data_IF_370972019383
#
_entry.id   IF_370972019383
#
_cell.length_a   1.000
_cell.length_b   1.000
_cell.length_c   1.000
_cell.angle_alpha   90.00
_cell.angle_beta   90.00
_cell.angle_gamma   90.00
#
_symmetry.space_group_name_H-M   'P 1'
#
loop_
_entity.id
_entity.type
_entity.pdbx_description
1 polymer ?
#
# COMPACT_ATOMS: atom_id res chain seq x y z
N UNK A 1 -22.55 1.28 38.39
CA UNK A 1 -21.75 1.73 38.00
C UNK A 1 -21.91 2.71 36.65
N UNK A 2 -22.04 3.46 36.73
CA UNK A 2 -22.76 4.84 35.18
C UNK A 2 -21.58 4.10 34.32
N UNK A 3 -21.45 3.57 33.18
CA UNK A 3 -20.79 3.29 32.07
C UNK A 3 -21.00 5.12 31.87
N UNK A 4 -19.58 5.65 31.35
CA UNK A 4 -19.80 6.81 30.65
C UNK A 4 -20.49 6.87 29.12
N UNK A 5 -21.34 7.17 28.72
CA UNK A 5 -22.36 7.79 27.33
C UNK A 5 -21.58 7.56 25.95
N UNK A 6 -20.12 7.91 26.02
CA UNK A 6 -19.06 7.87 25.28
C UNK A 6 -18.76 6.86 25.31
N UNK A 7 -18.77 5.80 25.57
CA UNK A 7 -17.60 4.92 25.81
C UNK A 7 -17.71 3.55 24.80
N UNK A 8 -19.19 3.52 24.48
CA UNK A 8 -19.70 2.13 23.64
C UNK A 8 -21.30 2.86 22.70
N UNK A 9 -20.94 2.06 21.54
CA UNK A 9 -22.05 2.50 20.64
C UNK A 9 -23.39 1.42 20.77
N UNK A 10 -24.88 2.17 20.75
CA UNK A 10 -24.57 2.88 20.14
C UNK A 10 -24.66 4.39 20.32
N UNK A 11 -24.36 5.86 20.16
CA UNK A 11 -23.90 6.90 20.48
C UNK A 11 -25.52 7.37 19.95
N UNK A 12 -25.87 8.69 20.69
CA UNK A 12 -26.47 9.35 20.16
C UNK A 12 -26.27 10.80 19.44
N UNK A 13 -26.58 11.13 18.35
CA UNK A 13 -26.68 12.01 17.87
C UNK A 13 -25.72 13.23 17.91
N UNK A 14 -26.02 13.65 19.07
CA UNK A 14 -25.39 14.71 20.27
C UNK A 14 -24.54 14.29 21.16
N UNK A 15 -24.00 12.91 21.48
CA UNK A 15 -22.86 12.35 22.32
C UNK A 15 -21.73 11.95 20.66
N UNK A 16 -21.68 11.78 19.48
CA UNK A 16 -21.04 11.86 18.38
C UNK A 16 -20.60 13.20 18.15
N UNK A 17 -21.37 13.92 18.13
CA UNK A 17 -21.08 15.32 17.87
C UNK A 17 -20.49 16.15 18.79
N UNK A 18 -20.82 16.00 20.14
CA UNK A 18 -19.74 16.35 21.15
C UNK A 18 -18.40 15.50 21.04
N UNK A 19 -18.06 14.26 20.70
CA UNK A 19 -17.04 13.78 20.41
C UNK A 19 -16.13 14.19 18.99
N UNK A 20 -17.03 14.43 18.35
CA UNK A 20 -16.59 15.03 17.06
C UNK A 20 -15.80 16.42 17.38
N UNK A 21 -16.64 17.19 17.94
CA UNK A 21 -16.19 18.63 18.71
C UNK A 21 -14.80 18.42 19.47
N UNK A 22 -14.39 17.42 20.44
CA UNK A 22 -13.52 17.56 20.94
C UNK A 22 -12.75 16.96 20.34
N UNK A 23 -12.61 16.08 19.21
CA UNK A 23 -11.33 15.41 18.18
C UNK A 23 -11.26 17.14 17.71
N UNK A 24 -12.02 17.86 17.17
CA UNK A 24 -11.39 19.00 16.07
C UNK A 24 -10.65 19.88 17.34
N UNK A 25 -11.04 20.43 18.46
CA UNK A 25 -10.86 21.07 18.97
C UNK A 25 -9.23 20.82 19.63
N UNK A 26 -9.00 19.33 19.14
CA UNK A 26 -7.28 18.96 19.73
C UNK A 26 -6.74 19.56 18.71
N UNK A 27 -5.26 19.50 19.13
CA UNK A 27 -4.38 19.72 17.37
C UNK A 27 -3.83 18.17 16.72
N UNK A 28 -4.28 16.98 17.45
CA UNK A 28 -4.15 16.24 16.44
C UNK A 28 -5.31 16.07 15.74
N UNK A 29 -6.18 16.08 15.81
CA UNK A 29 -7.94 16.20 15.44
C UNK A 29 -8.28 14.70 15.45
N UNK A 30 -7.72 14.03 16.81
CA UNK A 30 -7.99 12.58 16.99
C UNK A 30 -8.28 12.40 18.57
N UNK A 31 -9.25 11.95 19.01
CA UNK A 31 -9.37 11.10 20.62
C UNK A 31 -8.43 10.91 20.74
N UNK A 32 -8.33 11.34 22.04
CA UNK A 32 -7.65 9.99 23.05
C UNK A 32 -6.11 10.71 22.77
N UNK A 33 -5.81 11.40 21.63
CA UNK A 33 -4.38 11.51 21.33
C UNK A 33 -3.50 13.41 21.74
N UNK A 34 -2.81 13.21 22.47
CA UNK A 34 -2.54 14.59 22.46
C UNK A 34 -0.69 14.42 22.19
N UNK A 35 -0.27 16.00 21.27
CA UNK A 35 1.27 16.15 21.83
C UNK A 35 1.89 16.45 22.79
N UNK A 36 2.97 16.00 22.86
CA UNK A 36 3.66 16.19 24.17
C UNK A 36 4.39 17.32 23.62
N UNK A 37 4.32 18.78 24.57
CA UNK A 37 5.52 19.57 23.56
C UNK A 37 7.19 19.28 24.29
N UNK A 38 7.22 18.72 24.68
CA UNK A 38 8.75 18.70 25.49
C UNK A 38 9.43 17.54 24.81
N UNK A 39 8.72 16.83 23.97
CA UNK A 39 9.51 15.42 23.21
C UNK A 39 8.58 15.62 21.72
N UNK A 40 8.01 16.53 21.59
CA UNK A 40 7.74 16.32 19.94
C UNK A 40 6.63 14.94 19.39
N UNK A 41 6.76 14.16 20.75
CA UNK A 41 6.06 12.87 20.35
C UNK A 41 4.12 12.91 20.45
N UNK A 42 4.03 12.16 20.15
CA UNK A 42 2.19 12.28 20.63
C UNK A 42 1.90 10.88 21.56
N UNK A 43 1.47 11.30 22.59
CA UNK A 43 0.70 10.51 23.51
C UNK A 43 -0.94 9.68 23.38
N UNK A 44 -0.83 8.77 23.66
CA UNK A 44 -2.17 7.83 23.09
C UNK A 44 -3.19 7.80 25.18
N UNK A 45 -4.01 8.57 24.68
CA UNK A 45 -4.65 8.26 26.49
C UNK A 45 -6.18 7.95 26.06
N UNK A 46 -6.53 6.77 27.44
CA UNK A 46 -8.04 6.37 27.56
C UNK A 46 -8.54 6.59 28.82
N UNK A 47 -9.63 7.08 28.71
CA UNK A 47 -10.49 7.13 30.10
C UNK A 47 -11.29 5.88 30.36
N UNK A 48 -10.91 5.33 31.35
CA UNK A 48 -11.97 4.00 31.86
C UNK A 48 -12.27 4.28 32.99
N UNK A 49 -13.61 4.15 33.18
CA UNK A 49 -14.25 3.87 34.69
C UNK A 49 -13.35 5.49 35.65
N UNK A 50 -13.30 6.62 34.57
CA UNK A 50 -12.84 7.84 35.71
C UNK A 50 -11.92 8.17 35.51
N UNK A 51 -10.42 6.98 35.43
CA UNK A 51 -9.21 6.96 35.25
C UNK A 51 -8.41 7.22 34.14
N UNK A 52 -7.43 8.00 33.75
CA UNK A 52 -6.96 8.60 32.53
C UNK A 52 -5.71 7.06 32.09
N UNK A 53 -6.03 6.06 31.66
CA UNK A 53 -4.83 5.38 31.12
C UNK A 53 -3.75 5.75 29.96
N UNK A 54 -2.23 6.10 30.28
CA UNK A 54 -1.43 6.21 29.32
C UNK A 54 -1.17 5.04 28.66
N UNK A 55 -1.41 5.43 27.12
CA UNK A 55 -1.13 3.92 26.69
C UNK A 55 0.54 4.32 25.74
N UNK A 56 0.65 4.95 25.78
CA UNK A 56 2.69 5.70 25.19
C UNK A 56 2.83 7.05 24.53
N UNK A 57 4.13 7.00 24.36
CA UNK A 57 4.40 8.00 23.31
C UNK A 57 5.04 7.57 21.83
N UNK A 58 4.67 8.23 20.59
CA UNK A 58 4.61 7.65 19.60
C UNK A 58 5.10 8.91 18.44
N UNK A 59 5.78 8.79 17.97
CA UNK A 59 6.67 9.35 16.74
C UNK A 59 5.53 10.08 15.37
N UNK A 60 4.19 9.40 15.44
CA UNK A 60 3.14 10.10 14.76
C UNK A 60 1.96 9.30 15.66
N UNK A 61 1.02 10.93 14.92
CA UNK A 61 -0.25 10.76 15.85
C UNK A 61 -1.39 9.97 15.64
N UNK A 62 -1.64 8.86 13.87
CA UNK A 62 -2.28 8.02 13.77
C UNK A 62 -1.77 6.68 14.51
N UNK A 63 -0.57 6.42 14.70
CA UNK A 63 -0.11 5.32 15.10
C UNK A 63 -0.67 5.69 17.09
N UNK A 64 -0.16 6.77 17.36
CA UNK A 64 -1.03 7.31 18.82
C UNK A 64 -2.61 6.42 18.89
N UNK A 65 -3.03 7.16 17.79
CA UNK A 65 -5.08 6.82 18.01
C UNK A 65 -4.93 5.07 17.66
N UNK A 66 -4.42 4.59 16.69
CA UNK A 66 -4.80 3.14 17.00
C UNK A 66 -4.61 2.20 17.95
N UNK A 67 -3.36 3.03 18.74
CA UNK A 67 -3.34 1.84 19.66
C UNK A 67 -4.33 2.47 21.18
N UNK A 68 -4.90 3.37 21.09
CA UNK A 68 -6.03 3.61 21.61
C UNK A 68 -7.39 3.63 21.11
N UNK A 69 -7.47 3.21 20.15
CA UNK A 69 -8.30 2.40 19.32
C UNK A 69 -8.64 1.22 19.78
N UNK A 70 -7.38 0.39 19.77
CA UNK A 70 -7.26 -1.34 20.52
C UNK A 70 -7.32 -1.62 21.95
N UNK A 71 -7.26 -0.18 21.83
CA UNK A 71 -7.27 -0.48 23.91
C UNK A 71 -8.63 -0.20 23.95
N UNK A 72 -9.64 0.70 22.98
CA UNK A 72 -10.95 0.73 23.73
C UNK A 72 -11.62 -0.50 22.97
N UNK A 73 -11.54 -1.75 22.32
CA UNK A 73 -11.52 -2.66 21.95
C UNK A 73 -11.54 -3.57 22.57
N UNK A 74 -10.28 -3.48 23.46
CA UNK A 74 -10.32 -4.55 24.50
C UNK A 74 -11.30 -4.56 25.42
N UNK A 75 -11.28 -2.97 26.17
CA UNK A 75 -12.18 -2.45 27.46
C UNK A 75 -13.45 -2.67 27.15
N UNK A 76 -14.07 -2.29 26.12
CA UNK A 76 -15.06 -1.83 25.75
C UNK A 76 -16.13 -2.98 24.80
N UNK A 77 -15.36 -3.75 24.05
CA UNK A 77 -15.65 -4.96 23.04
C UNK A 77 -15.66 -4.41 21.72
N UNK A 78 -16.58 -5.08 20.86
CA UNK A 78 -17.25 -5.03 19.64
C UNK A 78 -17.57 -3.50 19.14
N UNK A 79 -18.63 -3.20 20.43
CA UNK A 79 -19.32 -1.76 20.61
C UNK A 79 -18.31 -0.15 21.03
N UNK A 80 -17.36 -0.97 21.23
CA UNK A 80 -16.14 0.52 21.24
C UNK A 80 -16.24 1.45 20.57
N UNK A 81 -16.40 2.48 21.29
CA UNK A 81 -15.73 3.97 20.29
C UNK A 81 -15.17 4.43 19.76
N UNK A 82 -14.58 4.14 18.63
CA UNK A 82 -12.72 4.43 18.45
C UNK A 82 -12.84 5.67 17.01
N UNK A 83 -11.59 5.83 17.13
CA UNK A 83 -11.40 7.81 15.76
C UNK A 83 -12.05 6.68 14.42
N UNK A 84 -11.74 5.27 13.85
CA UNK A 84 -11.81 4.98 13.48
C UNK A 84 -13.14 4.97 12.76
N UNK A 85 -14.80 4.52 13.78
CA UNK A 85 -16.03 4.61 13.53
C UNK A 85 -16.39 6.05 13.25
N UNK A 86 -15.62 7.05 14.29
CA UNK A 86 -16.21 8.46 13.87
C UNK A 86 -15.36 8.69 12.65
N UNK A 87 -14.66 8.36 11.92
CA UNK A 87 -14.49 8.51 10.66
C UNK A 87 -12.89 9.55 10.87
N UNK A 88 -12.71 9.86 12.12
CA UNK A 88 -11.52 10.74 12.57
C UNK A 88 -10.11 10.47 11.85
N UNK A 89 -10.15 8.91 11.96
CA UNK A 89 -8.84 8.78 10.95
C UNK A 89 -8.88 8.48 9.55
N UNK A 90 -8.29 9.02 8.83
CA UNK A 90 -8.60 8.59 7.24
C UNK A 90 -8.74 6.99 7.51
N UNK A 91 -9.31 6.29 6.29
CA UNK A 91 -10.10 5.07 6.46
C UNK A 91 -8.76 4.30 5.91
N UNK A 92 -7.85 4.59 5.94
CA UNK A 92 -6.80 4.00 5.36
C UNK A 92 -5.78 3.03 6.19
N UNK A 93 -6.17 3.04 7.40
CA UNK A 93 -4.41 2.93 8.01
C UNK A 93 -4.89 1.34 8.98
N UNK A 94 -6.51 0.42 9.18
CA UNK A 94 -6.83 -0.62 9.51
C UNK A 94 -6.09 -1.86 8.54
N UNK A 95 -4.28 -2.10 8.91
CA UNK A 95 -4.20 -3.20 9.08
C UNK A 95 -5.14 -4.38 9.33
N UNK A 96 -6.18 -4.74 8.93
CA UNK A 96 -6.95 -6.14 9.49
C UNK A 96 -6.11 -6.72 8.32
N UNK A 97 -5.23 -7.79 9.16
CA UNK A 97 -4.86 -9.40 8.39
C UNK A 97 -5.83 -10.21 8.18
N UNK A 98 -6.78 -10.93 7.65
CA UNK A 98 -8.05 -11.11 7.85
C UNK A 98 -7.52 -12.54 8.48
N UNK A 99 -8.04 -12.93 9.71
CA UNK A 99 -7.44 -14.04 10.94
C UNK A 99 -6.48 -13.62 11.93
N UNK A 100 -5.58 -12.78 11.51
CA UNK A 100 -4.52 -12.41 12.10
C UNK A 100 -3.08 -12.69 11.85
N UNK A 101 -2.03 -12.01 12.67
CA UNK A 101 -0.38 -12.60 11.73
C UNK A 101 -0.64 -14.27 12.43
N UNK A 102 -0.92 -14.57 13.63
CA UNK A 102 -1.20 -16.39 13.67
C UNK A 102 -1.43 -17.07 12.60
N UNK A 103 -2.80 -16.97 12.23
CA UNK A 103 -3.49 -17.53 11.13
C UNK A 103 -2.43 -17.21 9.78
N UNK A 104 -2.23 -16.20 9.52
CA UNK A 104 -1.26 -16.24 8.38
C UNK A 104 0.15 -16.50 8.35
N UNK A 105 0.86 -16.91 9.50
CA UNK A 105 1.96 -17.55 9.44
C UNK A 105 1.68 -18.84 9.34
N UNK A 106 0.26 -19.46 9.99
CA UNK A 106 0.07 -20.82 9.86
C UNK A 106 -0.28 -20.82 8.36
N UNK A 107 -1.20 -20.65 7.85
CA UNK A 107 -1.12 -20.87 6.18
C UNK A 107 -0.07 -20.85 5.34
N UNK A 108 1.19 -19.85 5.75
CA UNK A 108 2.55 -19.95 4.98
C UNK A 108 3.14 -20.95 5.36
N UNK A 109 3.26 -21.64 6.35
CA UNK A 109 3.59 -22.79 6.66
C UNK A 109 2.99 -24.42 6.41
N UNK A 110 1.58 -24.08 6.04
CA UNK A 110 0.97 -25.03 5.85
C UNK A 110 1.37 -25.15 3.94
N UNK A 111 1.47 -23.85 2.76
CA UNK A 111 1.63 -23.89 1.76
C UNK A 111 3.07 -23.62 1.07
N UNK A 112 4.51 -23.12 2.40
CA UNK A 112 5.65 -23.11 1.57
C UNK A 112 6.30 -24.84 1.67
N UNK A 113 7.11 -24.65 0.90
CA UNK A 113 8.07 -26.17 1.40
C UNK A 113 8.96 -25.60 2.16
N UNK A 114 9.21 -26.75 3.46
CA UNK A 114 9.80 -26.81 4.82
C UNK A 114 11.40 -26.04 4.17
N UNK A 115 11.96 -25.88 3.63
CA UNK A 115 12.86 -25.05 3.47
C UNK A 115 13.01 -23.46 2.97
N UNK A 116 11.61 -23.38 2.16
CA UNK A 116 11.20 -21.82 2.22
C UNK A 116 10.50 -21.53 3.23
N UNK A 117 10.04 -21.95 4.15
CA UNK A 117 9.06 -21.48 5.27
C UNK A 117 9.72 -20.49 6.38
N UNK A 118 10.79 -20.65 6.31
CA UNK A 118 11.48 -19.44 6.77
C UNK A 118 11.85 -17.85 6.38
N UNK A 119 12.39 -18.11 4.94
CA UNK A 119 12.36 -17.12 4.11
C UNK A 119 10.88 -16.71 3.91
N UNK A 120 9.77 -17.26 4.03
CA UNK A 120 8.61 -16.74 3.25
C UNK A 120 8.20 -16.03 5.09
N UNK A 121 8.42 -16.29 5.85
CA UNK A 121 8.21 -15.63 7.15
C UNK A 121 8.44 -14.43 7.45
N UNK A 122 9.82 -14.51 6.65
CA UNK A 122 11.00 -13.34 7.17
C UNK A 122 9.97 -12.23 6.20
N UNK A 123 9.94 -12.97 4.77
CA UNK A 123 9.75 -11.44 4.13
C UNK A 123 8.32 -10.72 4.56
N UNK A 124 7.26 -11.75 4.93
CA UNK A 124 5.80 -11.37 5.25
C UNK A 124 6.31 -10.57 6.32
N UNK A 125 6.60 -10.63 7.57
CA UNK A 125 6.87 -10.02 8.59
C UNK A 125 7.54 -8.31 8.02
N UNK A 126 8.40 -8.26 7.16
CA UNK A 126 8.99 -7.01 6.71
C UNK A 126 8.09 -6.37 5.58
N UNK A 127 7.25 -7.08 5.17
CA UNK A 127 6.21 -6.05 4.59
C UNK A 127 5.17 -6.11 4.93
N UNK A 128 4.77 -6.81 6.68
CA UNK A 128 3.73 -6.01 8.00
C UNK A 128 4.56 -4.96 8.53
N UNK A 129 5.83 -4.62 8.63
CA UNK A 129 6.42 -3.50 9.07
C UNK A 129 6.65 -2.33 8.29
N UNK A 130 6.74 -2.55 7.10
CA UNK A 130 6.84 -1.64 5.94
C UNK A 130 5.48 -0.64 5.61
N UNK A 131 4.44 -1.38 6.22
CA UNK A 131 3.12 -0.89 6.16
C UNK A 131 2.88 -0.32 4.54
N UNK A 132 2.54 0.74 4.61
CA UNK A 132 2.00 1.42 2.98
C UNK A 132 3.17 1.73 2.02
N UNK A 133 4.44 1.80 2.23
CA UNK A 133 4.95 2.18 1.71
C UNK A 133 5.33 1.32 0.46
N UNK A 134 5.18 -0.14 0.97
CA UNK A 134 5.40 -1.02 -0.24
C UNK A 134 7.25 -1.62 -0.06
N UNK A 135 7.30 -2.69 -0.47
CA UNK A 135 8.92 -3.22 -0.30
C UNK A 135 8.93 -4.00 -1.84
N UNK A 136 9.83 -4.21 -2.32
CA UNK A 136 10.87 -4.52 -3.36
C UNK A 136 11.26 -5.57 -3.06
N UNK A 137 11.36 -6.88 -3.57
CA UNK A 137 12.62 -8.12 -3.25
C UNK A 137 13.86 -7.42 -3.01
N UNK A 138 14.43 -6.71 -3.83
CA UNK A 138 16.02 -5.81 -3.87
C UNK A 138 16.12 -5.00 -2.63
N UNK A 139 15.10 -4.26 -1.81
CA UNK A 139 15.08 -3.87 -0.62
C UNK A 139 14.87 -4.64 0.32
N UNK A 140 14.25 -5.47 0.12
CA UNK A 140 14.35 -6.97 1.27
C UNK A 140 15.44 -7.83 1.55
N UNK A 141 16.19 -7.58 0.25
CA UNK A 141 17.42 -8.32 0.40
C UNK A 141 18.40 -7.47 1.13
N UNK A 142 18.17 -6.26 0.86
CA UNK A 142 19.48 -4.71 1.69
C UNK A 142 19.25 -5.15 2.41
N UNK A 143 17.95 -4.95 3.48
CA UNK A 143 17.28 -5.30 4.74
C UNK A 143 17.93 -6.53 5.38
N UNK A 144 17.41 -8.09 4.83
CA UNK A 144 17.99 -9.02 5.13
C UNK A 144 18.98 -9.80 3.98
N UNK A 145 20.23 -10.01 4.40
CA UNK A 145 21.04 -10.52 3.18
C UNK A 145 20.72 -11.82 3.22
N UNK A 146 20.13 -12.46 4.31
CA UNK A 146 19.50 -13.89 4.06
C UNK A 146 18.77 -14.37 3.10
N UNK A 147 17.67 -13.72 2.83
CA UNK A 147 16.82 -14.09 2.07
C UNK A 147 18.16 -13.96 0.14
N UNK A 148 18.95 -13.51 -0.19
CA UNK A 148 19.62 -13.66 -0.98
C UNK A 148 20.19 -15.09 -0.85
N UNK A 149 20.46 -16.04 0.23
CA UNK A 149 20.73 -16.91 0.20
C UNK A 149 20.34 -18.88 -0.44
N UNK A 150 18.38 -18.37 -1.06
CA UNK A 150 18.11 -18.63 -1.66
C UNK A 150 17.62 -18.23 -2.95
N UNK A 151 17.45 -19.63 -4.40
CA UNK A 151 17.29 -19.32 -5.28
C UNK A 151 16.77 -18.07 -6.19
N UNK A 152 16.92 -17.62 -7.30
CA UNK A 152 16.24 -16.08 -7.58
C UNK A 152 14.48 -16.90 -8.05
N UNK A 153 14.33 -18.40 -8.36
CA UNK A 153 13.03 -18.82 -8.35
C UNK A 153 12.53 -19.50 -7.38
N UNK A 154 12.85 -19.79 -6.18
CA UNK A 154 12.48 -19.90 -4.53
C UNK A 154 11.65 -18.25 -4.45
N UNK A 155 12.95 -17.40 -4.81
CA UNK A 155 12.19 -16.09 -3.88
C UNK A 155 10.47 -15.35 -4.83
N UNK A 156 10.97 -16.15 -6.03
CA UNK A 156 9.88 -15.60 -6.88
C UNK A 156 8.48 -16.89 -6.51
N UNK A 157 8.59 -18.21 -5.79
CA UNK A 157 8.06 -19.01 -5.62
C UNK A 157 7.34 -18.41 -4.08
N UNK A 158 8.29 -17.85 -3.10
CA UNK A 158 7.47 -17.09 -2.06
C UNK A 158 6.38 -15.87 -2.36
N UNK A 159 7.00 -15.15 -2.98
CA UNK A 159 6.03 -14.18 -3.24
C UNK A 159 4.67 -14.37 -3.93
N UNK A 160 4.89 -15.61 -5.02
CA UNK A 160 3.55 -16.16 -5.72
C UNK A 160 2.60 -16.59 -4.99
N UNK A 161 3.14 -17.14 -3.65
CA UNK A 161 2.43 -18.07 -2.65
C UNK A 161 1.37 -17.20 -1.49
N UNK A 162 2.41 -15.87 -1.53
CA UNK A 162 2.16 -15.15 -0.48
C UNK A 162 0.68 -14.42 -1.47
N UNK A 163 0.85 -13.99 -2.36
CA UNK A 163 -0.11 -13.94 -3.09
C UNK A 163 -1.21 -14.54 -3.53
N UNK A 164 -1.50 -15.60 -3.56
CA UNK A 164 -2.46 -17.00 -3.81
C UNK A 164 -3.08 -16.89 -2.50
N UNK A 165 -2.47 -16.74 -1.24
CA UNK A 165 -2.69 -16.77 0.08
C UNK A 165 -3.66 -15.29 0.34
N UNK A 166 -3.49 -14.59 -0.28
CA UNK A 166 -4.05 -12.88 -0.40
C UNK A 166 -3.99 -12.27 1.10
N UNK A 167 -2.72 -12.68 0.96
CA UNK A 167 -1.91 -12.04 2.04
C UNK A 167 -0.86 -10.49 1.93
N UNK A 168 -0.24 -10.76 0.62
CA UNK A 168 0.37 -9.45 -0.12
C UNK A 168 -0.61 -9.16 -1.53
N UNK A 169 -0.36 -8.01 -2.01
CA UNK A 169 -0.75 -7.64 -3.38
C UNK A 169 0.69 -6.84 -4.23
N UNK A 170 0.71 -7.83 -5.56
CA UNK A 170 2.06 -7.20 -6.25
C UNK A 170 1.86 -6.47 -6.96
N UNK A 171 2.50 -4.59 -7.09
CA UNK A 171 1.96 -4.00 -8.26
C UNK A 171 3.35 -4.38 -9.56
N UNK A 172 2.16 -4.86 -10.50
CA UNK A 172 3.10 -5.52 -11.99
C UNK A 172 2.27 -4.11 -13.02
N UNK A 173 3.62 -3.58 -12.71
CA UNK A 173 4.61 -1.93 -13.56
C UNK A 173 4.71 -2.89 -15.06
N UNK A 174 3.63 -2.91 -16.15
CA UNK A 174 4.31 -3.38 -17.17
C UNK A 174 4.49 -4.97 -17.03
N UNK A 175 5.85 -5.05 -17.90
CA UNK A 175 6.84 -6.43 -18.39
C UNK A 175 8.08 -6.43 -17.02
N UNK A 176 7.77 -5.81 -15.83
CA UNK A 176 8.70 -5.81 -14.82
C UNK A 176 8.71 -7.69 -14.22
N UNK A 177 9.78 -7.97 -13.99
CA UNK A 177 10.30 -9.22 -13.54
C UNK A 177 9.68 -8.65 -11.59
N UNK A 178 9.25 -9.86 -11.31
CA UNK A 178 8.32 -10.09 -10.00
C UNK A 178 9.60 -9.81 -8.55
N UNK A 179 11.39 -9.53 -9.34
CA UNK A 179 12.05 -9.21 -8.43
C UNK A 179 11.82 -7.72 -7.87
N UNK A 180 11.34 -6.94 -9.28
CA UNK A 180 11.25 -5.38 -9.66
C UNK A 180 9.90 -5.02 -8.88
N UNK A 181 9.11 -6.17 -9.05
CA UNK A 181 7.75 -5.45 -8.27
C UNK A 181 7.54 -5.05 -7.12
N UNK A 182 6.99 -3.72 -6.83
CA UNK A 182 6.44 -3.28 -5.46
C UNK A 182 5.82 -4.58 -4.94
N UNK A 183 5.85 -4.99 -3.53
CA UNK A 183 5.21 -5.85 -2.71
C UNK A 183 4.38 -4.92 -1.64
N UNK A 184 2.96 -5.15 -1.03
CA UNK A 184 2.50 -4.68 -0.60
C UNK A 184 1.86 -5.60 0.22
N UNK A 185 1.05 -4.95 1.07
CA UNK A 185 -0.09 -6.01 2.25
C UNK A 185 -1.11 -6.31 1.53
N UNK A 186 -2.12 -7.34 1.30
CA UNK A 186 -3.29 -7.37 0.29
C UNK A 186 -4.10 -6.08 0.86
N UNK A 187 -4.37 -6.31 2.11
CA UNK A 187 -5.54 -4.83 2.49
C UNK A 187 -4.95 -3.23 2.68
N UNK A 188 -3.38 -2.99 2.66
CA UNK A 188 -2.74 -1.53 1.76
C UNK A 188 -3.51 -1.02 0.89
N UNK A 189 -4.34 -0.24 1.16
CA UNK A 189 -4.93 1.15 0.02
C UNK A 189 -3.58 1.77 -0.17
N UNK A 190 -2.44 0.93 -0.76
CA UNK A 190 -1.91 1.64 -1.63
C UNK A 190 -2.74 2.91 -2.41
N UNK A 191 -2.16 4.46 -1.97
CA UNK A 191 -3.53 5.37 -2.51
C UNK A 191 -4.01 4.73 -4.01
N UNK A 192 -4.93 4.74 -3.71
CA UNK A 192 -5.73 4.89 -4.90
C UNK A 192 -5.83 5.73 -6.38
N UNK A 193 -4.79 5.75 -6.85
CA UNK A 193 -4.45 6.99 -7.68
C UNK A 193 -4.05 6.09 -8.69
N UNK A 194 -3.51 5.04 -8.35
CA UNK A 194 -2.76 4.11 -10.01
C UNK A 194 -3.47 2.50 -9.97
N UNK A 195 -4.84 2.39 -9.11
CA UNK A 195 -5.06 1.11 -9.49
C UNK A 195 -6.67 0.49 -10.30
N UNK A 196 -6.68 1.35 -11.09
CA UNK A 196 -7.77 0.82 -12.24
C UNK A 196 -7.39 0.44 -13.74
N UNK A 197 -6.73 -0.50 -13.79
CA UNK A 197 -6.28 -1.61 -14.64
C UNK A 197 -6.94 -3.10 -14.48
N UNK A 198 -7.98 -3.63 -14.81
CA UNK A 198 -8.01 -4.77 -14.96
C UNK A 198 -8.53 -5.68 -13.93
N UNK A 199 -9.46 -5.83 -13.14
CA UNK A 199 -10.50 -7.23 -13.40
C UNK A 199 -11.26 -6.98 -12.29
N UNK A 200 -12.79 -6.00 -12.20
CA UNK A 200 -13.68 -6.68 -12.36
C UNK A 200 -14.56 -6.70 -12.91
N UNK A 201 -14.65 -7.89 -13.05
CA UNK A 201 -15.69 -8.97 -13.64
C UNK A 201 -15.71 -10.24 -13.14
N UNK A 202 -16.23 -10.55 -12.00
CA UNK A 202 -16.91 -11.16 -11.66
C UNK A 202 -18.67 -10.85 -11.01
N UNK A 203 -19.76 -11.07 -11.09
CA UNK A 203 -20.78 -10.42 -11.17
C UNK A 203 -21.73 -11.09 -9.88
N UNK A 204 -22.37 -10.18 -9.23
CA UNK A 204 -23.66 -9.94 -9.04
C UNK A 204 -23.86 -10.62 -7.21
N UNK A 205 -24.60 -9.80 -6.55
CA UNK A 205 -26.08 -9.79 -5.36
C UNK A 205 -25.77 -9.27 -4.87
N UNK A 206 -26.19 -8.14 -3.82
CA UNK A 206 -27.95 -8.02 -4.22
C UNK A 206 -28.11 -6.55 -4.54
N UNK A 207 -29.24 -6.05 -5.15
CA UNK A 207 -30.10 -5.46 -5.32
C UNK A 207 -30.95 -4.63 -3.41
N UNK A 208 -31.54 -3.81 -3.56
CA UNK A 208 -32.12 -3.00 -2.39
C UNK A 208 -31.32 -2.11 -1.28
N UNK A 209 -30.71 -1.42 -2.54
CA UNK A 209 -31.20 0.32 -1.50
C UNK A 209 -30.62 1.58 -2.39
N UNK A 210 -31.75 2.42 -3.00
CA UNK A 210 -31.88 3.60 -2.94
C UNK A 210 -33.37 4.35 -3.98
N UNK A 211 -34.21 3.84 -3.74
CA UNK A 211 -35.51 4.17 -4.22
C UNK A 211 -36.33 5.42 -3.29
N UNK A 212 -34.92 5.84 -2.49
CA UNK A 212 -35.92 6.93 -2.08
C UNK A 212 -35.57 8.36 -2.51
N UNK A 213 -34.33 8.35 -3.26
CA UNK A 213 -34.51 9.72 -4.06
C UNK A 213 -34.58 10.01 -5.70
N UNK A 214 -35.07 9.13 -5.82
CA UNK A 214 -35.85 9.26 -7.31
C UNK A 214 -37.03 9.56 -7.39
N UNK A 215 -37.51 9.81 -6.50
CA UNK A 215 -39.48 10.25 -6.23
C UNK A 215 -39.22 11.93 -6.26
N UNK A 216 -38.39 12.37 -6.36
CA UNK A 216 -38.23 13.79 -5.96
C UNK A 216 -37.96 14.85 -7.43
N UNK A 217 -37.37 14.41 -8.58
CA UNK A 217 -36.98 15.16 -9.93
C UNK A 217 -38.32 14.53 -10.74
N UNK A 218 -38.26 15.93 -11.74
CA UNK A 218 -39.02 15.65 -12.61
C UNK A 218 -38.82 14.69 -13.91
N UNK A 219 -39.41 14.16 -14.47
CA UNK A 219 -39.02 13.65 -15.86
C UNK A 219 -37.94 14.09 -16.68
N UNK A 220 -37.94 15.53 -16.85
CA UNK A 220 -37.51 16.35 -17.82
C UNK A 220 -36.01 16.65 -17.29
N UNK A 221 -35.76 16.86 -15.47
CA UNK A 221 -34.32 16.46 -14.87
C UNK A 221 -34.01 15.13 -15.13
N UNK A 222 -34.72 13.82 -15.13
CA UNK A 222 -34.30 12.80 -15.38
C UNK A 222 -33.57 12.33 -16.67
N UNK A 223 -34.51 12.96 -17.50
CA UNK A 223 -33.75 13.20 -19.22
C UNK A 223 -32.45 13.90 -19.43
N UNK A 224 -31.99 15.10 -18.86
CA UNK A 224 -31.31 15.69 -18.79
C UNK A 224 -30.21 14.69 -18.10
N UNK A 225 -30.09 14.59 -17.12
CA UNK A 225 -29.39 14.08 -16.18
C UNK A 225 -28.61 12.32 -17.12
N UNK A 226 -29.75 11.61 -17.72
CA UNK A 226 -29.19 10.99 -18.82
C UNK A 226 -28.61 10.97 -20.12
N UNK A 227 -28.98 12.52 -20.60
CA UNK A 227 -28.17 12.66 -21.60
C UNK A 227 -27.01 12.92 -21.23
N UNK A 228 -26.96 13.49 -20.56
CA UNK A 228 -25.23 14.11 -19.68
C UNK A 228 -24.29 12.98 -19.43
N UNK A 229 -24.91 12.10 -18.79
CA UNK A 229 -24.35 10.59 -18.76
C UNK A 229 -23.99 9.70 -19.95
N UNK A 230 -24.44 9.92 -20.93
CA UNK A 230 -24.39 9.18 -22.70
C UNK A 230 -23.08 10.24 -22.78
N UNK A 231 -23.23 11.57 -22.81
CA UNK A 231 -22.21 12.56 -23.53
C UNK A 231 -20.99 12.27 -22.61
N UNK A 232 -21.02 12.24 -20.93
CA UNK A 232 -19.32 11.84 -20.23
C UNK A 232 -19.03 10.64 -20.73
N UNK A 233 -20.04 9.50 -21.13
CA UNK A 233 -19.52 7.97 -21.51
C UNK A 233 -19.26 8.34 -22.88
N UNK A 234 -19.27 8.96 -23.37
CA UNK A 234 -18.73 9.11 -25.34
C UNK A 234 -17.12 9.96 -24.42
N UNK A 235 -17.52 10.52 -24.66
CA UNK A 235 -16.31 11.75 -24.07
C UNK A 235 -14.78 10.80 -23.94
N UNK A 236 -15.42 9.95 -22.45
CA UNK A 236 -14.09 9.25 -21.99
C UNK A 236 -13.98 7.66 -22.87
N UNK A 237 -15.14 7.56 -23.88
CA UNK A 237 -14.15 6.30 -24.90
C UNK A 237 -13.52 6.97 -26.00
N UNK A 238 -13.86 8.08 -25.98
CA UNK A 238 -12.95 9.15 -26.79
C UNK A 238 -11.27 9.45 -26.47
N UNK A 239 -11.05 9.67 -24.86
CA UNK A 239 -10.29 9.60 -24.62
C UNK A 239 -9.22 8.66 -24.47
N UNK A 240 -9.87 7.29 -24.29
CA UNK A 240 -8.78 6.03 -24.60
C UNK A 240 -8.67 5.79 -25.81
N UNK A 241 -9.70 6.08 -26.82
CA UNK A 241 -8.96 5.92 -28.25
C UNK A 241 -7.72 6.45 -28.23
N UNK A 242 -8.03 8.05 -28.00
CA UNK A 242 -6.84 8.90 -28.14
C UNK A 242 -5.44 8.38 -27.48
N UNK A 243 -5.77 7.62 -26.25
CA UNK A 243 -4.46 7.23 -25.31
C UNK A 243 -3.59 6.05 -26.46
N UNK A 244 -4.57 5.40 -26.34
CA UNK A 244 -4.20 4.06 -27.48
C UNK A 244 -3.39 4.39 -29.23
N UNK A 245 -3.89 5.14 -29.35
CA UNK A 245 -3.22 5.92 -30.66
C UNK A 245 -1.97 6.74 -30.56
N UNK A 246 -1.68 7.46 -29.33
CA UNK A 246 -0.70 7.89 -28.92
C UNK A 246 0.41 6.93 -28.33
N UNK A 247 0.25 5.76 -27.50
CA UNK A 247 1.03 4.50 -27.06
C UNK A 247 1.23 3.48 -28.67
N UNK A 248 0.18 3.62 -29.71
CA UNK A 248 0.94 2.79 -31.15
C UNK A 248 1.73 3.58 -31.55
N UNK A 249 1.85 5.34 -31.87
CA UNK A 249 3.06 5.68 -31.91
C UNK A 249 4.12 5.78 -31.55
N UNK A 250 3.82 5.67 -30.30
CA UNK A 250 4.89 6.48 -29.09
C UNK A 250 6.07 5.18 -29.01
N UNK A 251 5.35 4.15 -28.73
CA UNK A 251 5.91 2.67 -28.41
C UNK A 251 7.52 2.31 -29.54
N UNK A 252 6.93 2.06 -30.68
CA UNK A 252 7.93 1.95 -31.70
C UNK A 252 9.30 2.87 -31.44
N UNK A 253 9.06 4.47 -31.21
CA UNK A 253 10.06 5.57 -31.06
C UNK A 253 10.46 5.03 -30.16
N UNK A 254 9.86 4.30 -28.73
CA UNK A 254 11.02 3.99 -27.60
C UNK A 254 11.69 3.19 -27.96
N UNK A 255 10.97 2.26 -28.49
CA UNK A 255 11.99 1.02 -28.81
C UNK A 255 13.52 1.06 -29.50
N UNK A 256 13.06 1.95 -30.69
CA UNK A 256 13.94 2.35 -31.66
C UNK A 256 14.89 3.03 -30.66
N UNK A 257 15.09 3.87 -30.01
CA UNK A 257 15.51 4.69 -28.77
C UNK A 257 16.23 3.65 -27.93
N UNK A 258 15.85 2.99 -27.33
CA UNK A 258 16.65 1.91 -26.57
C UNK A 258 17.69 1.03 -27.26
N UNK A 259 16.89 0.93 -28.70
CA UNK A 259 18.01 -0.42 -29.59
C UNK A 259 19.25 0.31 -29.94
N UNK A 260 19.38 1.83 -30.12
CA UNK A 260 20.08 2.49 -31.19
C UNK A 260 21.03 2.64 -29.35
N UNK A 261 20.70 3.21 -28.53
CA UNK A 261 21.14 3.18 -26.77
C UNK A 261 22.37 1.81 -26.81
N UNK A 262 21.52 0.63 -26.83
CA UNK A 262 22.12 -0.69 -26.62
C UNK A 262 23.31 -0.83 -27.78
N UNK A 263 23.01 -0.29 -29.08
CA UNK A 263 24.17 -0.70 -30.21
C UNK A 263 25.49 0.83 -29.83
N UNK A 264 24.97 1.74 -29.10
CA UNK A 264 25.93 2.40 -28.72
C UNK A 264 27.04 1.83 -27.68
N UNK A 265 26.10 1.60 -26.16
CA UNK A 265 26.82 1.08 -25.62
C UNK A 265 27.88 -0.34 -25.69
N UNK A 266 27.42 -1.09 -26.78
CA UNK A 266 28.58 -2.34 -27.41
C UNK A 266 29.38 -1.69 -27.68
N UNK A 267 29.08 -0.76 -28.85
CA UNK A 267 30.62 0.05 -29.27
C UNK A 267 31.50 1.07 -28.18
N UNK A 268 30.91 0.93 -27.65
CA UNK A 268 31.75 1.98 -26.29
C UNK A 268 32.76 1.06 -25.65
N UNK A 269 32.30 0.06 -25.12
CA UNK A 269 32.67 -1.21 -24.88
C UNK A 269 33.71 -1.61 -25.26
N UNK A 270 33.73 -2.17 -26.49
CA UNK A 270 34.45 -2.33 -27.75
C UNK A 270 35.79 -1.35 -27.81
N UNK A 271 35.39 0.22 -27.55
CA UNK A 271 35.92 0.66 -27.87
C UNK A 271 37.19 1.10 -26.51
N UNK A 272 36.93 0.84 -25.19
CA UNK A 272 37.47 0.42 -23.66
C UNK A 272 38.61 -1.05 -23.93
N UNK A 273 38.24 -2.12 -24.88
CA UNK A 273 38.47 -3.05 -24.86
C UNK A 273 40.01 -2.81 -25.83
N UNK A 274 39.67 -2.00 -27.01
CA UNK A 274 41.16 -1.52 -27.65
C UNK A 274 41.70 -0.71 -27.30
N UNK A 275 41.27 0.33 -26.44
CA UNK A 275 42.36 1.26 -25.62
C UNK A 275 43.18 0.46 -24.69
N UNK A 276 42.59 -0.52 -23.59
CA UNK A 276 43.50 -1.53 -22.94
C UNK A 276 44.52 -2.21 -23.41
N UNK A 277 44.13 -2.91 -24.59
CA UNK A 277 45.10 -3.54 -25.93
C UNK A 277 45.92 -2.39 -26.17
N UNK A 278 45.87 -1.54 -26.86
CA UNK A 278 47.35 -0.41 -27.12
C UNK A 278 47.96 -0.08 -25.87
N UNK A 279 46.94 0.28 -24.39
CA UNK A 279 47.90 0.20 -23.06
C UNK A 279 49.13 -0.38 -23.29
N UNK A 280 48.48 -2.18 -23.13
CA UNK A 280 49.43 -2.93 -22.94
C UNK A 280 50.67 -3.14 -23.84
N UNK A 281 50.31 -2.94 -25.09
CA UNK A 281 51.14 -2.68 -26.10
C UNK A 281 52.13 -1.46 -25.96
N UNK A 282 51.76 -0.44 -25.36
CA UNK A 282 52.71 0.68 -25.81
C UNK A 282 53.60 0.26 -24.19
N UNK A 283 52.74 -0.06 -22.69
CA UNK A 283 53.97 -0.71 -21.82
C UNK A 283 54.65 -1.43 -22.47
N UNK A 284 54.52 -2.59 -22.66
CA UNK A 284 55.12 -3.68 -23.34
C UNK A 284 56.29 -3.06 -23.85
N UNK A 285 56.19 -2.11 -25.35
CA UNK A 285 56.92 -1.36 -25.92
C UNK A 285 58.29 -0.03 -24.82
N UNK A 286 57.47 0.32 -24.18
CA UNK A 286 58.30 0.71 -22.91
C UNK A 286 58.84 -0.10 -22.34
N UNK A 287 58.54 -1.05 -21.81
CA UNK A 287 59.56 -2.21 -21.10
C UNK A 287 60.80 -2.66 -22.36
N UNK A 288 60.04 -2.89 -23.51
CA UNK A 288 61.53 -3.19 -24.56
C UNK A 288 62.61 -2.01 -24.87
N UNK A 289 62.14 -0.71 -24.47
CA UNK A 289 62.80 0.43 -24.79
C UNK A 289 63.83 1.20 -23.84
N UNK A 290 63.42 0.17 -22.57
CA UNK A 290 64.53 0.39 -21.02
C UNK A 290 65.79 -0.46 -21.72
N UNK A 291 66.48 0.64 -22.21
CA UNK A 291 67.94 -0.32 -21.26
C UNK A 291 68.13 0.18 -20.29
#
# INVERSE_FOLDING_TARGET
MRKSPFTTFPLSEDAEKHLLNVAESSPSKLLGVRQDKGTNKWRAVIKHQGVDIQLGLFDDKYEAARVRDNKALELYGDNAVTNVALGLTPTQDLYVIPGGIEEAVKNINSRLPNHLKYYGKSLFSMIVLVKHDGITLAEAIRKNPELNSISKKDRSKIVLILEDLNLIKIVRQGNMRIDNCKLFLSNCIAQEQDIYTSTSKIQNKETEMNNKELTAKTPEELEAMAKQLLELSQAKKDEIKNGDQIRKTLNPLILAVCQAKGKYNRLLEQQLDVMTELDNAVDALKEALKF
#
